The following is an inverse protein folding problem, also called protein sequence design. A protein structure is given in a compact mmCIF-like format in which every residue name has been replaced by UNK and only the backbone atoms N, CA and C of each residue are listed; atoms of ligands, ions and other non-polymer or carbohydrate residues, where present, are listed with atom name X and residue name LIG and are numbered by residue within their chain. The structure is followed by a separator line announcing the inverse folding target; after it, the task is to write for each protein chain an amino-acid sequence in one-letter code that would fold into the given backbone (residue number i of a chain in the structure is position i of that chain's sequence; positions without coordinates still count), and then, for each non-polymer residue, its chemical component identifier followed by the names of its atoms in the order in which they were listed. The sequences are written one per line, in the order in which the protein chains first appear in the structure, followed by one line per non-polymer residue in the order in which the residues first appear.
data_IF_773310767474
#
_entry.id   IF_773310767474
#
_cell.length_a   1.000
_cell.length_b   1.000
_cell.length_c   1.000
_cell.angle_alpha   90.00
_cell.angle_beta   90.00
_cell.angle_gamma   90.00
#
_symmetry.space_group_name_H-M   'P 1'
#
loop_
_entity.id
_entity.type
_entity.pdbx_description
1 polymer ?
#
# COMPACT_ATOMS: atom_id res chain seq x y z
N UNK A 1 21.55 13.85 15.30
CA UNK A 1 21.62 14.74 15.10
C UNK A 1 23.15 14.46 13.72
N UNK A 2 23.63 13.67 13.97
CA UNK A 2 24.57 13.16 12.64
C UNK A 2 24.07 12.84 11.52
N UNK A 3 23.12 12.61 10.86
CA UNK A 3 22.25 12.31 9.87
C UNK A 3 22.28 13.76 9.28
N UNK A 4 21.32 14.30 10.19
CA UNK A 4 20.74 15.89 9.65
C UNK A 4 22.24 16.68 9.42
N UNK A 5 23.20 16.73 10.11
CA UNK A 5 24.46 17.81 9.83
C UNK A 5 24.84 16.96 8.82
N UNK A 6 24.95 15.74 7.96
CA UNK A 6 25.26 15.50 6.93
C UNK A 6 24.55 15.63 5.80
N UNK A 7 22.93 15.95 6.03
CA UNK A 7 22.24 16.25 5.04
C UNK A 7 22.21 17.75 4.82
N UNK A 8 22.54 18.77 5.70
CA UNK A 8 23.04 20.06 5.82
C UNK A 8 23.94 20.19 4.89
N UNK A 9 25.51 19.93 5.09
CA UNK A 9 26.67 19.63 4.61
C UNK A 9 26.13 19.74 2.99
N UNK A 10 25.52 18.13 2.93
CA UNK A 10 25.21 18.02 1.32
C UNK A 10 24.25 19.38 0.39
N UNK A 11 23.18 19.83 1.25
CA UNK A 11 22.78 20.87 0.86
C UNK A 11 23.40 21.76 0.38
N UNK A 12 24.19 22.40 0.97
CA UNK A 12 25.37 23.40 0.61
C UNK A 12 26.23 22.95 -0.01
N UNK A 13 26.39 21.62 -0.64
CA UNK A 13 27.43 21.69 -1.73
C UNK A 13 28.66 21.13 -1.12
N UNK A 14 28.68 20.45 0.06
CA UNK A 14 29.69 19.89 0.30
C UNK A 14 29.76 18.27 -0.08
N UNK A 15 31.04 17.23 0.15
CA UNK A 15 30.92 15.84 0.28
C UNK A 15 30.11 15.39 1.08
N UNK A 16 29.53 14.26 0.66
CA UNK A 16 28.66 12.61 1.59
C UNK A 16 29.85 12.06 2.25
N UNK A 17 29.65 12.71 3.51
CA UNK A 17 30.46 12.45 4.89
C UNK A 17 30.36 12.13 5.76
N UNK A 18 30.39 11.13 6.75
CA UNK A 18 30.23 10.91 7.81
C UNK A 18 30.87 12.16 8.64
N UNK A 19 30.00 12.94 9.76
CA UNK A 19 30.84 14.02 10.61
C UNK A 19 30.01 13.32 11.59
N UNK A 20 30.55 13.71 12.49
CA UNK A 20 30.67 13.18 14.50
C UNK A 20 30.21 14.46 14.42
N UNK A 21 28.84 14.35 15.08
CA UNK A 21 28.25 15.11 16.03
C UNK A 21 28.17 15.26 17.47
N UNK A 22 28.76 15.88 18.50
CA UNK A 22 28.73 15.66 19.51
C UNK A 22 27.93 16.80 20.20
N UNK A 23 27.06 17.49 19.42
CA UNK A 23 26.24 18.59 19.52
C UNK A 23 24.63 17.79 20.10
N UNK A 24 24.05 18.62 20.98
CA UNK A 24 23.17 17.96 21.54
C UNK A 24 22.04 18.56 21.33
N UNK A 25 22.00 20.19 20.70
CA UNK A 25 21.53 20.79 19.76
C UNK A 25 21.51 21.15 18.14
N UNK A 26 20.44 21.11 17.48
CA UNK A 26 19.99 21.88 16.28
C UNK A 26 20.48 23.28 15.89
N UNK A 27 21.40 23.54 14.89
CA UNK A 27 21.80 24.99 14.55
C UNK A 27 20.31 25.73 13.50
N UNK A 28 20.14 26.64 13.90
CA UNK A 28 19.24 27.81 12.75
C UNK A 28 19.12 27.15 11.27
N UNK A 29 20.43 26.63 10.70
CA UNK A 29 20.57 25.92 9.81
C UNK A 29 20.17 24.38 9.53
N UNK A 30 20.53 23.69 10.25
CA UNK A 30 20.00 22.61 10.56
C UNK A 30 18.63 22.63 10.95
N UNK A 31 17.88 23.24 11.47
CA UNK A 31 16.20 23.46 11.35
C UNK A 31 15.90 23.53 10.21
N UNK A 32 16.26 24.49 9.67
CA UNK A 32 16.06 24.77 8.47
C UNK A 32 16.04 23.36 7.57
N UNK A 33 16.66 22.26 7.36
CA UNK A 33 17.05 21.19 6.43
C UNK A 33 15.49 20.57 6.88
N UNK A 34 15.82 20.35 8.78
CA UNK A 34 14.43 19.56 8.95
C UNK A 34 13.43 20.04 8.99
N UNK A 35 12.67 21.37 8.92
CA UNK A 35 11.57 21.34 7.75
C UNK A 35 11.18 21.27 6.68
N UNK A 36 12.37 21.24 5.62
CA UNK A 36 12.44 20.94 4.17
C UNK A 36 12.32 19.17 4.35
N UNK A 37 13.10 18.57 4.73
CA UNK A 37 12.75 16.69 4.87
C UNK A 37 11.84 16.65 5.34
N UNK A 38 10.76 17.10 6.57
CA UNK A 38 9.57 16.94 7.01
C UNK A 38 8.62 17.00 5.95
N UNK A 39 8.26 18.45 5.37
CA UNK A 39 7.74 18.78 4.65
C UNK A 39 6.89 17.70 3.02
N UNK A 40 8.77 17.38 3.01
CA UNK A 40 8.67 16.45 1.92
C UNK A 40 8.19 14.92 2.27
N UNK A 41 8.35 14.59 3.19
CA UNK A 41 7.82 13.14 4.07
C UNK A 41 6.59 13.72 4.03
N UNK A 42 6.25 14.74 4.93
CA UNK A 42 4.50 15.06 4.72
C UNK A 42 4.09 14.90 3.57
N UNK A 43 4.58 15.44 1.71
CA UNK A 43 4.25 15.05 0.87
C UNK A 43 4.10 14.03 0.57
N UNK A 44 4.87 13.02 0.86
CA UNK A 44 5.27 11.33 0.51
C UNK A 44 4.46 10.43 1.20
N UNK A 45 3.61 11.17 2.48
CA UNK A 45 2.69 10.55 2.91
C UNK A 45 1.45 10.64 2.66
N UNK A 46 0.85 11.90 2.46
CA UNK A 46 -0.02 12.56 1.61
C UNK A 46 -0.26 11.39 0.28
N UNK A 47 0.76 11.51 -0.35
CA UNK A 47 0.80 10.80 -1.76
C UNK A 47 0.43 9.12 -1.60
N UNK A 48 1.02 8.49 -1.07
CA UNK A 48 1.03 6.96 -0.33
C UNK A 48 -0.52 6.94 0.22
N UNK A 49 -1.13 8.10 1.07
CA UNK A 49 -2.69 7.59 1.54
C UNK A 49 -3.53 7.87 0.59
N UNK A 50 -3.22 8.42 -0.41
CA UNK A 50 -4.54 8.94 -1.58
C UNK A 50 -5.60 7.87 -2.15
N UNK A 51 -4.69 6.72 -2.03
CA UNK A 51 -5.78 5.78 -2.57
C UNK A 51 -6.43 5.21 -1.52
N UNK A 52 -6.10 5.13 -0.58
CA UNK A 52 -7.06 4.87 0.67
C UNK A 52 -7.95 5.68 1.16
N UNK A 53 -7.55 6.71 1.34
CA UNK A 53 -8.10 7.96 1.76
C UNK A 53 -7.31 9.56 1.59
N UNK A 54 -7.77 10.46 0.84
CA UNK A 54 -7.28 11.93 0.95
C UNK A 54 -7.10 12.56 2.24
N UNK A 55 -5.58 12.70 2.78
CA UNK A 55 -5.33 13.07 4.18
C UNK A 55 -4.78 14.56 3.99
N UNK A 56 -4.78 15.36 4.34
CA UNK A 56 -3.56 16.38 4.75
C UNK A 56 -2.85 16.17 5.44
N UNK A 57 -1.47 16.42 5.26
CA UNK A 57 -0.47 16.62 6.69
C UNK A 57 -0.16 18.35 6.57
N UNK A 58 0.18 18.59 7.79
CA UNK A 58 0.56 19.68 7.90
C UNK A 58 1.78 20.02 9.07
N UNK A 59 2.37 20.59 9.37
CA UNK A 59 3.28 20.32 10.21
C UNK A 59 2.92 21.51 11.44
N UNK A 60 2.21 21.35 12.40
CA UNK A 60 2.12 21.91 13.73
C UNK A 60 2.71 22.09 15.02
N UNK A 61 3.93 21.57 15.06
CA UNK A 61 4.75 21.93 16.65
C UNK A 61 6.21 21.12 16.16
N UNK A 62 7.29 21.33 16.65
CA UNK A 62 8.39 20.77 16.66
C UNK A 62 8.89 20.33 17.95
N UNK A 63 8.74 19.25 18.50
CA UNK A 63 9.40 18.61 20.38
C UNK A 63 11.17 18.32 20.09
N UNK A 64 11.97 19.15 20.77
CA UNK A 64 13.30 18.37 20.62
C UNK A 64 13.27 17.25 22.37
N UNK A 65 12.45 17.77 23.21
CA UNK A 65 12.78 16.78 24.20
C UNK A 65 11.26 15.61 24.00
N UNK A 66 11.45 14.50 24.11
CA UNK A 66 10.58 13.54 23.88
C UNK A 66 9.60 13.53 25.17
N UNK A 67 10.38 14.38 25.99
CA UNK A 67 9.19 14.08 27.26
C UNK A 67 8.07 14.92 27.49
N UNK A 68 8.48 16.11 26.38
CA UNK A 68 7.28 16.84 26.23
C UNK A 68 6.72 16.60 24.71
N UNK A 69 6.75 15.89 24.02
CA UNK A 69 6.24 15.62 23.11
C UNK A 69 5.15 14.82 23.24
N UNK A 70 3.60 15.07 23.95
CA UNK A 70 2.59 14.38 24.17
C UNK A 70 1.64 14.26 22.79
N UNK A 71 2.31 13.29 22.03
CA UNK A 71 1.53 12.74 21.29
C UNK A 71 0.34 11.90 21.45
N UNK A 72 0.17 11.20 22.71
CA UNK A 72 -1.02 10.85 22.72
C UNK A 72 -0.83 10.47 24.10
N UNK A 73 -2.12 10.03 24.90
CA UNK A 73 -1.78 9.19 26.33
C UNK A 73 -1.20 8.20 26.69
N UNK A 74 -0.75 7.96 27.69
CA UNK A 74 -0.15 7.27 28.13
C UNK A 74 -0.43 5.68 27.83
N UNK A 75 -2.14 5.66 28.11
CA UNK A 75 -2.85 4.23 28.10
C UNK A 75 -3.36 4.16 26.59
N UNK A 76 -2.87 5.58 25.43
CA UNK A 76 -3.25 4.76 24.34
C UNK A 76 -2.35 3.48 23.37
N UNK A 77 -3.25 2.82 22.46
CA UNK A 77 -2.04 2.19 21.54
C UNK A 77 -1.38 3.13 20.24
N UNK A 78 -0.59 3.12 19.92
CA UNK A 78 -0.16 3.45 19.13
C UNK A 78 0.38 2.15 17.99
N UNK A 79 0.50 2.71 16.36
CA UNK A 79 1.69 2.07 15.86
C UNK A 79 2.69 2.82 15.36
N UNK A 80 3.39 1.50 15.24
CA UNK A 80 4.98 2.56 15.13
C UNK A 80 5.55 2.11 13.79
N UNK A 81 5.76 2.36 12.80
CA UNK A 81 6.30 2.54 11.52
C UNK A 81 7.84 3.05 11.54
N UNK A 82 8.80 2.33 11.59
CA UNK A 82 10.23 2.38 11.50
C UNK A 82 10.85 1.92 10.27
N UNK A 83 11.51 3.40 9.90
CA UNK A 83 12.23 3.23 8.82
C UNK A 83 13.75 3.73 8.70
N UNK A 84 14.73 3.09 7.68
CA UNK A 84 16.12 2.67 7.89
C UNK A 84 16.48 3.56 6.52
N UNK A 85 16.98 4.72 6.73
CA UNK A 85 17.54 5.46 5.77
C UNK A 85 19.48 4.96 5.37
N UNK A 86 19.44 4.77 4.68
CA UNK A 86 20.82 3.81 3.80
C UNK A 86 21.40 5.27 2.38
N UNK A 87 22.41 5.74 3.35
CA UNK A 87 23.30 6.52 2.11
C UNK A 87 24.91 5.90 1.31
N UNK A 88 25.22 5.84 0.62
CA UNK A 88 26.72 5.32 0.18
C UNK A 88 27.36 6.16 0.74
N UNK A 89 28.26 5.19 1.86
CA UNK A 89 29.50 5.49 3.14
C UNK A 89 28.98 6.49 3.71
N UNK A 90 27.96 6.33 4.12
CA UNK A 90 27.10 6.89 5.30
C UNK A 90 26.71 6.19 6.34
N UNK A 91 27.14 6.65 7.43
CA UNK A 91 25.78 5.42 8.85
C UNK A 91 24.34 5.57 8.46
N UNK A 92 23.89 4.46 8.46
CA UNK A 92 22.38 4.05 8.66
C UNK A 92 21.77 4.86 9.47
N UNK A 93 20.69 5.76 9.10
CA UNK A 93 19.81 6.79 10.23
C UNK A 93 18.54 5.87 10.69
N UNK A 94 17.74 6.17 11.50
CA UNK A 94 16.44 5.33 11.64
C UNK A 94 15.68 6.75 11.94
N UNK A 95 14.00 6.53 11.23
CA UNK A 95 12.86 7.33 11.79
C UNK A 95 11.76 6.46 12.17
N UNK A 96 11.16 6.93 12.88
CA UNK A 96 9.91 5.83 13.19
C UNK A 96 8.59 7.36 12.59
N UNK A 97 7.53 6.60 12.26
CA UNK A 97 6.31 7.29 11.90
C UNK A 97 5.09 6.22 12.89
N UNK A 98 4.93 7.66 14.17
CA UNK A 98 3.72 7.35 15.06
C UNK A 98 2.77 7.36 14.27
N UNK A 99 1.72 6.08 14.46
CA UNK A 99 -0.21 6.74 14.19
C UNK A 99 -0.66 6.59 15.69
N UNK A 100 -1.63 7.07 15.77
CA UNK A 100 -2.44 6.49 17.40
C UNK A 100 -3.64 5.74 16.61
N UNK A 101 -3.62 4.24 17.29
CA UNK A 101 -4.56 3.31 17.18
C UNK A 101 -6.09 3.95 16.96
N UNK A 102 -6.28 5.07 17.78
CA UNK A 102 -7.81 5.92 17.55
C UNK A 102 -7.99 6.09 16.12
N UNK A 103 -7.09 6.75 15.76
CA UNK A 103 -6.84 7.94 14.24
C UNK A 103 -7.66 6.68 12.81
N UNK A 104 -6.72 5.59 12.97
CA UNK A 104 -6.52 4.16 12.44
C UNK A 104 -7.92 3.59 12.51
N UNK A 105 -8.31 3.61 13.69
CA UNK A 105 -10.01 2.24 13.73
C UNK A 105 -10.94 3.00 12.98
N UNK A 106 -11.69 4.04 12.63
CA UNK A 106 -12.31 4.21 11.54
C UNK A 106 -11.91 3.41 10.38
N UNK A 107 -10.63 3.37 9.63
CA UNK A 107 -10.32 2.80 8.49
C UNK A 107 -9.72 1.50 8.45
N UNK A 108 -9.51 0.58 9.57
CA UNK A 108 -9.10 -0.48 9.93
C UNK A 108 -9.77 -1.27 8.95
N UNK A 109 -11.11 -1.28 8.53
CA UNK A 109 -11.69 -2.67 7.33
C UNK A 109 -10.97 -2.23 5.96
N UNK A 110 -11.04 -1.08 5.52
CA UNK A 110 -10.10 -0.52 4.66
C UNK A 110 -8.81 -0.97 4.36
N UNK A 111 -8.34 -0.90 5.19
CA UNK A 111 -6.52 -1.20 5.20
C UNK A 111 -6.57 -2.67 5.51
N UNK A 112 -6.98 -3.25 6.26
CA UNK A 112 -7.28 -4.89 5.76
C UNK A 112 -7.73 -5.46 4.47
N UNK A 113 -8.79 -4.80 3.82
CA UNK A 113 -9.50 -5.22 2.25
C UNK A 113 -8.08 -4.97 1.61
N UNK A 114 -7.65 -3.86 1.65
CA UNK A 114 -6.31 -3.87 0.48
C UNK A 114 -5.00 -4.18 0.93
N UNK A 115 -4.92 -5.21 1.80
CA UNK A 115 -3.37 -5.17 2.28
C UNK A 115 -3.92 -6.92 1.39
N UNK A 116 -5.18 -7.44 1.29
CA UNK A 116 -5.44 -8.81 0.87
C UNK A 116 -5.47 -8.85 -0.66
N UNK A 117 -5.77 -7.15 -1.58
CA UNK A 117 -5.54 -6.77 -2.49
C UNK A 117 -4.18 -7.02 -3.30
N UNK A 118 -3.33 -5.83 -2.28
CA UNK A 118 -2.10 -5.57 -3.05
C UNK A 118 -1.23 -7.34 -2.79
N UNK A 119 -1.68 -7.95 -2.01
CA UNK A 119 -0.89 -9.12 -2.10
C UNK A 119 -1.18 -10.22 -3.51
N UNK A 120 -2.26 -9.53 -3.70
CA UNK A 120 -3.01 -10.84 -5.23
C UNK A 120 -2.57 -9.52 -6.28
N UNK A 121 -2.38 -8.01 -6.24
CA UNK A 121 -1.94 -7.35 -7.77
C UNK A 121 -0.35 -7.19 -7.49
N UNK A 122 0.44 -7.58 -6.91
CA UNK A 122 1.73 -7.51 -7.15
C UNK A 122 1.97 -8.81 -7.79
N UNK A 123 1.21 -9.55 -8.10
CA UNK A 123 1.80 -11.08 -8.94
C UNK A 123 1.23 -10.82 -10.24
N UNK A 124 1.42 -10.43 -11.30
CA UNK A 124 1.35 -10.17 -12.77
C UNK A 124 1.37 -11.69 -13.43
N UNK A 125 2.20 -12.51 -12.81
CA UNK A 125 2.15 -13.96 -13.34
C UNK A 125 1.15 -14.31 -12.53
N UNK A 126 0.85 -14.09 -11.92
CA UNK A 126 -0.45 -14.96 -11.06
C UNK A 126 -1.63 -14.68 -11.67
N UNK A 127 -1.60 -13.48 -12.61
CA UNK A 127 -2.71 -12.61 -13.30
C UNK A 127 -2.90 -13.59 -14.84
N UNK A 128 -1.61 -13.18 -15.16
CA UNK A 128 -1.30 -14.69 -16.39
C UNK A 128 -1.48 -15.44 -16.28
N UNK A 129 -1.16 -16.32 -15.50
CA UNK A 129 -1.22 -17.95 -14.93
C UNK A 129 -2.70 -18.10 -14.99
N UNK A 130 -3.81 -17.42 -14.26
CA UNK A 130 -5.00 -17.44 -14.00
C UNK A 130 -5.89 -17.19 -15.37
N UNK A 131 -5.63 -16.31 -16.03
CA UNK A 131 -6.06 -15.95 -17.68
C UNK A 131 -5.83 -17.24 -18.33
N UNK A 132 -4.79 -17.94 -18.79
CA UNK A 132 -4.76 -18.63 -19.25
C UNK A 132 -4.86 -20.51 -18.69
N UNK A 133 -5.41 -20.50 -17.24
CA UNK A 133 -5.69 -21.28 -16.76
C UNK A 133 -7.53 -21.06 -17.40
N UNK A 134 -8.18 -20.47 -17.04
CA UNK A 134 -9.40 -20.05 -16.79
C UNK A 134 -9.91 -20.15 -18.75
N UNK A 135 -8.99 -20.12 -19.36
CA UNK A 135 -9.10 -20.30 -21.15
C UNK A 135 -9.05 -21.62 -21.59
N UNK A 136 -8.42 -22.56 -20.42
CA UNK A 136 -8.20 -24.14 -20.57
C UNK A 136 -9.41 -24.91 -20.35
N UNK A 137 -10.37 -23.98 -19.80
CA UNK A 137 -11.34 -24.62 -18.82
C UNK A 137 -12.22 -25.05 -19.77
N UNK A 138 -12.53 -26.77 -19.50
CA UNK A 138 -13.74 -27.29 -21.03
C UNK A 138 -15.16 -26.87 -20.38
N UNK A 139 -15.67 -26.24 -21.35
CA UNK A 139 -17.05 -26.15 -21.19
C UNK A 139 -18.03 -26.70 -21.97
N UNK A 140 -19.18 -27.57 -21.39
CA UNK A 140 -19.87 -28.38 -22.49
C UNK A 140 -20.89 -27.43 -23.35
N UNK A 141 -20.63 -27.76 -24.50
CA UNK A 141 -21.35 -26.92 -25.24
C UNK A 141 -21.90 -27.84 -25.63
N UNK A 142 -23.96 -27.06 -25.83
CA UNK A 142 -24.88 -27.85 -26.37
C UNK A 142 -25.38 -26.97 -27.40
N UNK A 143 -25.81 -27.68 -28.71
CA UNK A 143 -26.06 -26.88 -29.37
C UNK A 143 -28.03 -27.85 -29.71
N UNK A 144 -28.93 -27.18 -29.82
CA UNK A 144 -30.29 -27.96 -29.77
C UNK A 144 -30.84 -26.68 -31.26
N UNK A 145 -31.42 -27.89 -31.80
CA UNK A 145 -31.66 -27.53 -32.94
C UNK A 145 -33.36 -27.54 -33.21
N UNK A 146 -34.08 -27.96 -32.48
CA UNK A 146 -35.07 -27.81 -31.87
C UNK A 146 -35.68 -28.57 -30.77
N UNK A 147 -37.25 -28.44 -29.87
CA UNK A 147 -37.71 -29.29 -29.26
C UNK A 147 -38.85 -29.27 -29.83
N UNK A 148 -39.25 -30.39 -30.42
CA UNK A 148 -40.73 -30.76 -30.72
C UNK A 148 -41.66 -31.64 -30.22
N UNK A 149 -43.02 -30.51 -29.72
CA UNK A 149 -43.62 -31.12 -28.83
C UNK A 149 -44.13 -32.34 -29.47
N UNK A 150 -44.66 -33.99 -28.80
CA UNK A 150 -44.56 -34.62 -29.53
C UNK A 150 -45.74 -35.56 -28.34
N UNK A 151 -46.61 -36.39 -29.17
CA UNK A 151 -47.38 -36.73 -27.83
C UNK A 151 -46.87 -38.44 -27.76
N UNK A 152 -47.62 -39.08 -26.42
CA UNK A 152 -46.12 -40.33 -26.07
C UNK A 152 -46.94 -41.53 -27.06
N UNK A 153 -48.06 -41.30 -27.69
CA UNK A 153 -48.79 -42.09 -28.45
C UNK A 153 -47.70 -42.38 -29.89
N UNK A 154 -47.34 -41.14 -30.25
CA UNK A 154 -46.59 -41.06 -31.35
C UNK A 154 -45.03 -41.03 -31.23
N UNK A 155 -44.87 -41.04 -30.17
CA UNK A 155 -43.34 -41.13 -29.86
C UNK A 155 -42.87 -42.95 -29.83
N UNK A 156 -43.74 -43.54 -29.28
CA UNK A 156 -43.93 -45.18 -28.88
C UNK A 156 -43.86 -45.97 -30.90
N UNK A 157 -44.40 -45.16 -31.69
CA UNK A 157 -44.63 -45.67 -33.00
C UNK A 157 -43.34 -45.55 -33.91
N UNK A 158 -42.74 -44.45 -33.19
CA UNK A 158 -41.18 -44.22 -34.01
C UNK A 158 -40.13 -45.48 -34.45
N UNK A 159 -39.55 -45.45 -35.37
CA UNK A 159 -38.56 -46.73 -35.48
C UNK A 159 -37.47 -46.01 -36.14
N UNK A 160 -36.36 -46.16 -36.24
CA UNK A 160 -35.08 -45.82 -36.75
C UNK A 160 -35.35 -45.60 -38.43
N UNK A 161 -35.07 -44.53 -38.85
CA UNK A 161 -35.49 -44.25 -40.19
C UNK A 161 -36.19 -43.41 -40.27
N UNK A 162 -37.19 -42.86 -39.39
CA UNK A 162 -38.27 -42.14 -39.51
C UNK A 162 -37.63 -40.58 -39.37
N UNK A 163 -38.74 -39.49 -40.31
CA UNK A 163 -38.10 -38.49 -40.40
C UNK A 163 -38.85 -37.16 -39.15
N UNK A 164 -38.63 -36.83 -38.31
CA UNK A 164 -38.83 -35.63 -37.42
C UNK A 164 -38.87 -34.55 -38.42
N UNK A 165 -40.10 -33.85 -38.27
CA UNK A 165 -40.11 -32.22 -39.10
C UNK A 165 -39.64 -31.39 -37.22
N UNK A 166 -38.62 -30.56 -37.61
CA UNK A 166 -38.35 -29.54 -36.30
C UNK A 166 -38.65 -28.91 -36.39
#
# INVERSE_FOLDING_TARGET
PSFISVLTNCYYGGKLANFPSTKAEFTATEDRIIEIVSDGMGQCLQAAWKDLMPITIRHQAREINPQFATLVESTDSVIICSFVVQLPNIDSASFDVIYPLQTLKPIASLLRSRVQSDVIDDDTSWRERLEKSVLNVPLPISAILSEPSVSLSNLVKYKEGDIINL
#
